data_IF_561384370817
#
_entry.id   IF_561384370817
#
_cell.length_a   1.000
_cell.length_b   1.000
_cell.length_c   1.000
_cell.angle_alpha   90.00
_cell.angle_beta   90.00
_cell.angle_gamma   90.00
#
_symmetry.space_group_name_H-M   'P 1'
#
loop_
_entity.id
_entity.type
_entity.pdbx_description
1 polymer ?
#
# COMPACT_ATOMS: atom_id res chain seq x y z
N UNK A 1 44.20 -43.25 22.29
CA UNK A 1 43.39 -44.05 22.64
C UNK A 1 42.17 -44.17 22.77
N UNK A 2 41.48 -44.91 21.14
CA UNK A 2 40.04 -45.32 21.30
C UNK A 2 39.17 -44.20 20.47
N UNK A 3 39.31 -44.35 19.11
CA UNK A 3 38.03 -45.44 18.02
C UNK A 3 37.17 -45.73 18.69
N UNK A 4 36.18 -45.00 18.02
CA UNK A 4 35.03 -46.20 17.10
C UNK A 4 34.00 -45.09 16.09
N UNK A 5 34.01 -44.80 15.05
CA UNK A 5 33.46 -45.96 14.18
C UNK A 5 32.07 -46.08 13.52
N UNK A 6 31.48 -45.77 12.47
CA UNK A 6 30.17 -46.35 11.74
C UNK A 6 29.19 -46.81 12.80
N UNK A 7 28.13 -45.80 12.05
CA UNK A 7 27.33 -47.26 11.16
C UNK A 7 25.73 -46.16 10.05
N UNK A 8 25.91 -46.00 8.81
CA UNK A 8 25.07 -45.71 7.73
C UNK A 8 24.04 -46.50 7.68
N UNK A 9 22.53 -46.11 7.34
CA UNK A 9 21.11 -46.93 7.20
C UNK A 9 20.63 -45.66 6.13
N UNK A 10 20.58 -46.38 5.32
CA UNK A 10 19.77 -45.79 4.05
C UNK A 10 18.60 -46.53 4.15
N UNK A 11 17.18 -45.82 3.99
CA UNK A 11 16.03 -46.53 3.15
C UNK A 11 15.58 -45.76 2.38
N UNK A 12 15.70 -46.06 1.35
CA UNK A 12 14.29 -45.50 0.16
C UNK A 12 12.77 -46.28 0.26
N UNK A 13 12.08 -45.95 0.53
CA UNK A 13 10.50 -46.53 0.05
C UNK A 13 9.89 -45.65 -0.79
N UNK A 14 9.46 -46.00 -2.95
CA UNK A 14 9.05 -45.75 -3.32
C UNK A 14 7.38 -46.12 -3.30
N UNK A 15 6.56 -45.55 -3.47
CA UNK A 15 5.43 -45.79 -3.76
C UNK A 15 4.65 -45.22 -4.37
N UNK A 16 4.77 -45.81 -5.94
CA UNK A 16 3.56 -45.58 -7.07
C UNK A 16 1.95 -46.06 -6.47
N UNK A 17 0.91 -45.18 -6.68
CA UNK A 17 -0.39 -45.56 -6.72
C UNK A 17 -1.09 -44.98 -8.04
N UNK A 18 -1.75 -46.11 -8.62
CA UNK A 18 -2.29 -45.85 -10.27
C UNK A 18 -3.56 -45.03 -10.17
N UNK A 19 -3.96 -44.23 -10.88
CA UNK A 19 -5.41 -44.24 -11.38
C UNK A 19 -5.74 -44.84 -11.31
N UNK A 20 -7.41 -44.47 -10.83
CA UNK A 20 -9.32 -44.87 -11.01
C UNK A 20 -10.07 -44.08 -11.14
N UNK A 21 -10.50 -43.39 -11.75
CA UNK A 21 -11.48 -42.24 -11.96
C UNK A 21 -13.00 -43.01 -11.89
N UNK A 22 -13.62 -42.30 -11.21
CA UNK A 22 -15.55 -42.66 -11.57
C UNK A 22 -16.21 -41.10 -11.11
N UNK A 23 -16.67 -41.01 -11.42
CA UNK A 23 -18.36 -39.92 -11.66
C UNK A 23 -18.80 -39.37 -10.38
N UNK A 24 -19.12 -38.06 -10.46
CA UNK A 24 -20.49 -37.48 -9.79
C UNK A 24 -21.68 -38.30 -9.02
N UNK A 25 -22.63 -38.05 -8.32
CA UNK A 25 -23.18 -37.21 -8.15
C UNK A 25 -23.74 -36.45 -6.91
N UNK A 26 -24.00 -35.16 -7.33
CA UNK A 26 -24.67 -33.92 -5.88
C UNK A 26 -25.30 -34.56 -4.64
N UNK A 27 -25.03 -33.11 -3.80
CA UNK A 27 -25.69 -33.57 -2.70
C UNK A 27 -24.90 -32.12 -1.81
N UNK A 28 -26.04 -31.19 -1.64
CA UNK A 28 -25.70 -29.45 -0.83
C UNK A 28 -25.37 -29.82 0.37
N UNK A 29 -24.74 -28.95 1.15
CA UNK A 29 -24.97 -28.74 2.28
C UNK A 29 -23.95 -27.81 2.92
N UNK A 30 -23.92 -26.41 3.13
CA UNK A 30 -23.25 -25.03 3.88
C UNK A 30 -23.01 -25.33 5.31
N UNK A 31 -21.47 -24.62 5.04
CA UNK A 31 -20.94 -24.34 6.12
C UNK A 31 -20.20 -23.03 5.37
N UNK A 32 -20.24 -21.88 5.60
CA UNK A 32 -19.70 -20.42 5.48
C UNK A 32 -18.78 -20.10 6.92
N UNK A 33 -17.57 -20.27 5.64
CA UNK A 33 -16.21 -19.86 5.89
C UNK A 33 -16.27 -18.22 5.58
N UNK A 34 -15.77 -17.45 6.83
CA UNK A 34 -15.41 -15.92 6.44
C UNK A 34 -13.87 -15.81 5.75
N UNK A 35 -14.24 -15.70 3.81
CA UNK A 35 -12.98 -15.23 3.75
C UNK A 35 -12.90 -13.55 3.84
N UNK A 36 -11.76 -13.81 4.61
CA UNK A 36 -10.84 -12.53 4.55
C UNK A 36 -10.27 -12.17 3.22
N UNK A 37 -10.69 -11.71 2.39
CA UNK A 37 -10.40 -10.78 1.44
C UNK A 37 -9.56 -10.08 1.02
N UNK A 38 -7.91 -10.51 1.05
CA UNK A 38 -7.17 -10.04 0.94
C UNK A 38 -7.26 -9.37 -0.38
N UNK A 39 -7.47 -7.83 -0.90
CA UNK A 39 -7.43 -7.08 -1.60
C UNK A 39 -6.47 -7.29 -2.84
N UNK A 40 -5.81 -8.33 -3.39
CA UNK A 40 -4.60 -8.32 -3.89
C UNK A 40 -4.93 -7.42 -5.05
N UNK A 41 -4.24 -6.55 -4.94
CA UNK A 41 -3.75 -5.23 -6.22
C UNK A 41 -3.62 -6.40 -7.41
N UNK A 42 -4.13 -6.78 -8.23
CA UNK A 42 -4.05 -7.33 -9.61
C UNK A 42 -3.80 -6.47 -10.72
N UNK A 43 -2.27 -6.07 -10.66
CA UNK A 43 -1.82 -5.02 -11.81
C UNK A 43 -2.75 -6.08 -13.06
N UNK A 44 -3.43 -5.90 -13.87
CA UNK A 44 -3.70 -6.84 -15.03
C UNK A 44 -2.05 -6.46 -15.94
N UNK A 45 -1.66 -7.92 -15.80
CA UNK A 45 -0.52 -8.38 -16.96
C UNK A 45 -0.94 -8.10 -18.09
N UNK A 46 -0.81 -7.07 -18.86
CA UNK A 46 -0.94 -7.20 -20.42
C UNK A 46 -0.03 -8.20 -21.05
N UNK A 47 -1.14 -9.42 -21.84
CA UNK A 47 -0.65 -10.26 -22.44
C UNK A 47 0.87 -9.84 -23.55
N UNK A 48 1.89 -10.37 -23.45
CA UNK A 48 3.25 -10.44 -24.19
C UNK A 48 3.46 -9.35 -25.24
N UNK A 49 3.48 -8.01 -24.54
CA UNK A 49 4.25 -7.32 -24.79
C UNK A 49 5.00 -5.88 -23.44
N UNK A 50 6.43 -6.06 -23.60
CA UNK A 50 7.08 -5.39 -22.41
C UNK A 50 6.85 -4.09 -23.17
N UNK A 51 6.50 -3.09 -21.78
CA UNK A 51 6.57 -1.87 -21.65
C UNK A 51 7.47 -1.27 -22.43
N UNK A 52 7.58 -0.62 -23.43
CA UNK A 52 8.51 0.47 -24.27
C UNK A 52 8.81 1.86 -23.58
N UNK A 53 10.35 1.79 -22.76
CA UNK A 53 10.22 3.28 -22.20
C UNK A 53 10.62 3.89 -23.28
N UNK A 54 10.23 5.46 -23.13
CA UNK A 54 10.83 6.58 -23.47
C UNK A 54 12.19 6.65 -23.90
N UNK A 55 12.56 7.50 -24.99
CA UNK A 55 13.81 8.09 -24.66
C UNK A 55 14.02 9.54 -24.62
N UNK A 56 12.57 9.89 -24.41
CA UNK A 56 12.14 11.27 -23.79
C UNK A 56 12.60 11.82 -22.62
N UNK A 57 13.68 12.43 -22.48
CA UNK A 57 14.01 12.45 -20.85
C UNK A 57 13.41 14.05 -20.66
N UNK A 58 12.49 14.81 -21.35
CA UNK A 58 11.34 16.05 -20.57
C UNK A 58 10.38 15.71 -20.39
N UNK A 59 9.88 14.18 -19.72
CA UNK A 59 8.75 14.00 -19.49
C UNK A 59 8.90 13.83 -18.28
N UNK A 60 8.52 14.75 -17.10
CA UNK A 60 8.96 14.43 -15.61
C UNK A 60 7.28 14.73 -14.65
N UNK A 61 7.19 13.83 -13.72
CA UNK A 61 5.70 14.02 -12.78
C UNK A 61 6.05 15.63 -12.47
N UNK A 62 4.63 15.85 -12.43
CA UNK A 62 4.18 16.97 -12.08
C UNK A 62 3.12 17.14 -10.95
N UNK A 63 3.00 17.26 -9.68
CA UNK A 63 2.36 16.83 -8.63
C UNK A 63 1.24 17.80 -8.88
N UNK A 64 1.12 18.85 -9.42
CA UNK A 64 -0.44 19.36 -9.55
C UNK A 64 -1.25 18.93 -10.58
N UNK A 65 -0.82 17.29 -10.96
CA UNK A 65 -1.60 16.85 -11.62
C UNK A 65 -2.36 15.76 -10.56
N UNK A 66 -1.73 15.35 -9.77
CA UNK A 66 -2.20 14.32 -9.10
C UNK A 66 -3.69 14.38 -8.40
N UNK A 67 -4.56 13.65 -8.42
CA UNK A 67 -5.45 13.61 -7.58
C UNK A 67 -6.03 13.92 -6.37
N UNK A 68 -6.85 14.71 -5.88
CA UNK A 68 -6.75 15.28 -4.13
C UNK A 68 -6.89 13.73 -3.94
N UNK A 69 -6.59 13.20 -2.93
CA UNK A 69 -6.76 12.02 -1.71
C UNK A 69 -8.20 11.45 -1.71
N UNK A 70 -8.58 10.26 -1.81
CA UNK A 70 -9.87 9.83 -1.65
C UNK A 70 -9.94 8.67 -1.13
N UNK A 71 -9.21 8.55 0.13
CA UNK A 71 -9.54 7.65 0.81
C UNK A 71 -8.10 6.35 -0.04
N UNK A 72 -8.01 6.31 -0.76
CA UNK A 72 -7.50 5.52 -1.57
C UNK A 72 -5.33 5.88 -1.61
N UNK A 73 -4.89 4.78 -1.16
CA UNK A 73 -3.02 4.95 -0.44
C UNK A 73 -2.35 5.31 -1.99
N UNK A 74 -2.88 5.12 -2.91
CA UNK A 74 -2.25 5.50 -4.35
C UNK A 74 -2.98 5.73 -5.32
N UNK A 75 -2.50 6.28 -6.52
CA UNK A 75 -3.03 6.67 -8.01
C UNK A 75 -1.84 6.62 -9.09
N UNK A 76 -2.12 5.85 -9.53
CA UNK A 76 -1.49 5.56 -11.00
C UNK A 76 -0.88 6.89 -11.98
N UNK A 77 0.41 6.80 -12.41
CA UNK A 77 1.04 8.32 -12.93
C UNK A 77 1.15 7.55 -14.31
N UNK A 78 1.11 8.53 -15.31
CA UNK A 78 1.86 8.73 -16.49
C UNK A 78 1.28 7.28 -17.14
N UNK A 79 -0.14 6.75 -17.25
CA UNK A 79 -0.61 5.40 -17.25
C UNK A 79 0.30 4.19 -17.02
N UNK A 80 0.86 4.38 -15.49
CA UNK A 80 1.62 3.53 -14.95
C UNK A 80 3.15 3.09 -15.38
N UNK A 81 3.46 3.64 -16.77
CA UNK A 81 4.94 3.71 -17.24
C UNK A 81 5.48 4.35 -16.32
N UNK A 82 6.58 3.72 -15.79
CA UNK A 82 7.86 4.64 -15.30
C UNK A 82 8.69 5.75 -16.11
N UNK A 83 9.44 7.02 -15.91
CA UNK A 83 9.92 8.06 -16.12
C UNK A 83 11.51 7.60 -16.74
N UNK A 84 11.68 6.29 -16.52
CA UNK A 84 13.27 5.85 -16.76
C UNK A 84 12.90 5.79 -18.16
N UNK A 85 14.34 6.27 -18.30
CA UNK A 85 15.18 6.31 -20.18
C UNK A 85 15.70 5.00 -20.03
N UNK A 86 16.04 4.57 -21.20
CA UNK A 86 16.71 3.46 -21.49
C UNK A 86 17.81 3.44 -20.98
N UNK A 87 18.86 4.61 -21.25
CA UNK A 87 19.93 4.45 -20.82
C UNK A 87 19.93 4.11 -19.25
N UNK A 88 19.28 4.50 -18.25
CA UNK A 88 19.33 4.57 -16.58
C UNK A 88 18.92 2.82 -16.25
N UNK A 89 18.99 1.82 -17.33
CA UNK A 89 18.67 0.45 -17.51
C UNK A 89 19.88 -0.07 -16.75
N UNK A 90 20.18 -1.32 -16.19
CA UNK A 90 21.38 -1.80 -16.12
C UNK A 90 21.17 -2.91 -14.66
N UNK A 91 21.58 -4.28 -15.42
CA UNK A 91 21.76 -5.51 -14.66
C UNK A 91 22.69 -5.53 -13.52
N UNK A 92 23.51 -4.32 -13.47
CA UNK A 92 24.49 -4.17 -12.42
C UNK A 92 24.21 -3.98 -11.38
N UNK A 93 24.00 -4.37 -10.14
CA UNK A 93 22.95 -3.71 -8.60
C UNK A 93 23.79 -2.06 -8.20
N UNK A 94 22.81 -1.67 -8.00
CA UNK A 94 23.72 -0.29 -6.91
C UNK A 94 22.64 0.00 -6.40
N UNK A 95 22.68 0.98 -5.04
CA UNK A 95 21.92 2.31 -4.96
C UNK A 95 22.34 3.68 -4.58
N UNK A 96 21.94 4.45 -4.76
CA UNK A 96 21.70 5.51 -4.51
C UNK A 96 20.95 6.86 -4.11
N UNK A 97 21.55 7.11 -2.79
CA UNK A 97 20.89 7.98 -1.89
C UNK A 97 20.56 9.62 -2.45
N UNK A 98 20.27 10.59 -2.56
CA UNK A 98 20.37 11.75 -2.85
C UNK A 98 20.58 12.43 -1.96
N UNK A 99 21.69 13.64 -1.86
CA UNK A 99 21.84 14.63 -1.40
C UNK A 99 20.39 15.40 -0.08
N UNK A 100 20.68 15.15 0.80
CA UNK A 100 19.76 16.28 1.66
C UNK A 100 19.44 17.65 1.04
N UNK A 101 18.42 17.93 0.98
CA UNK A 101 18.06 19.86 0.47
C UNK A 101 18.22 20.53 1.38
N UNK A 102 18.25 21.91 1.04
CA UNK A 102 18.41 23.14 2.17
C UNK A 102 17.58 23.21 3.48
N UNK A 103 16.86 22.15 3.53
CA UNK A 103 15.50 22.07 4.64
C UNK A 103 15.98 20.83 5.44
N UNK A 104 16.88 20.21 4.60
CA UNK A 104 17.33 18.96 5.49
C UNK A 104 16.63 17.60 5.11
N UNK A 105 15.55 17.35 4.09
CA UNK A 105 14.57 16.54 3.30
C UNK A 105 15.41 15.42 2.47
N UNK A 106 14.72 14.86 2.74
CA UNK A 106 15.29 13.59 1.53
C UNK A 106 14.99 14.18 0.50
N UNK A 107 15.54 13.92 -0.69
CA UNK A 107 15.43 13.72 -1.82
C UNK A 107 15.25 12.21 -2.89
N UNK A 108 15.02 12.35 -4.45
CA UNK A 108 15.25 11.45 -4.80
C UNK A 108 16.34 9.56 -4.71
N UNK A 109 15.50 8.99 -4.46
CA UNK A 109 16.60 7.63 -4.33
C UNK A 109 16.20 6.69 -5.29
N UNK A 110 17.56 5.93 -5.63
CA UNK A 110 17.16 5.04 -6.35
C UNK A 110 18.07 3.56 -6.70
N UNK A 111 17.81 2.45 -6.87
CA UNK A 111 18.23 1.39 -7.05
C UNK A 111 18.41 0.76 -8.00
N UNK A 112 19.24 -0.02 -8.47
CA UNK A 112 18.76 -1.42 -9.92
C UNK A 112 19.49 -2.52 -8.33
N UNK A 113 17.73 -3.26 -8.19
CA UNK A 113 17.67 -4.14 -7.09
C UNK A 113 17.67 -5.35 -7.48
N UNK A 114 18.93 -5.97 -7.21
CA UNK A 114 19.53 -7.89 -7.34
C UNK A 114 19.81 -8.24 -5.85
N UNK A 115 19.83 -9.74 -6.49
CA UNK A 115 19.60 -10.58 -5.26
C UNK A 115 20.81 -10.36 -4.64
N UNK A 116 22.16 -9.68 -4.81
CA UNK A 116 23.51 -9.16 -4.29
C UNK A 116 23.17 -7.86 -3.41
N UNK A 117 22.14 -7.24 -3.62
CA UNK A 117 21.97 -6.07 -2.61
C UNK A 117 20.92 -6.18 -1.74
N UNK A 118 19.98 -7.64 -1.90
CA UNK A 118 18.86 -8.05 -0.66
C UNK A 118 19.99 -8.32 0.73
N UNK A 119 19.18 -8.06 2.16
CA UNK A 119 19.80 -7.83 3.23
C UNK A 119 20.03 -9.38 3.42
N UNK A 120 21.52 -9.53 4.03
CA UNK A 120 21.92 -10.82 4.70
C UNK A 120 21.94 -10.80 5.89
N UNK A 121 21.20 -9.96 6.34
CA UNK A 121 21.06 -9.55 8.19
C UNK A 121 20.17 -9.50 8.59
N UNK A 122 19.84 -9.61 9.96
CA UNK A 122 18.47 -8.78 10.30
C UNK A 122 18.45 -7.28 10.63
N UNK A 123 17.23 -6.90 10.52
CA UNK A 123 17.16 -5.51 10.71
C UNK A 123 17.24 -4.31 12.10
N UNK A 124 18.15 -3.78 11.83
CA UNK A 124 18.60 -3.04 12.90
C UNK A 124 17.39 -2.10 13.45
N UNK A 125 17.98 -1.01 14.70
CA UNK A 125 17.39 -0.55 14.98
C UNK A 125 17.25 1.10 14.14
N UNK A 126 16.57 2.04 13.82
CA UNK A 126 16.47 2.72 13.08
C UNK A 126 16.05 4.05 13.93
N UNK A 127 15.91 3.98 15.24
CA UNK A 127 14.88 5.13 15.95
C UNK A 127 15.79 6.05 16.64
N UNK A 128 17.01 6.26 15.89
CA UNK A 128 17.87 7.35 16.58
C UNK A 128 17.90 8.19 14.91
N UNK A 129 17.07 7.90 14.01
CA UNK A 129 16.92 8.85 12.78
C UNK A 129 15.56 9.95 13.57
N UNK A 130 15.53 10.75 12.98
CA UNK A 130 14.49 12.00 13.04
C UNK A 130 14.08 12.84 11.63
N UNK A 131 13.65 12.07 10.65
CA UNK A 131 13.29 12.57 9.60
C UNK A 131 12.55 14.28 9.95
N UNK A 132 12.97 14.73 8.93
CA UNK A 132 11.76 16.20 8.59
C UNK A 132 10.45 16.53 9.38
N UNK A 133 9.96 17.23 10.09
CA UNK A 133 8.50 17.13 10.38
C UNK A 133 8.14 16.02 11.85
N UNK A 134 9.31 14.88 11.65
CA UNK A 134 8.84 14.19 13.21
C UNK A 134 8.23 14.83 14.57
N UNK A 135 7.20 13.74 14.79
CA UNK A 135 6.70 14.28 16.40
C UNK A 135 6.24 12.34 16.04
N UNK A 136 6.36 12.12 17.23
CA UNK A 136 5.83 10.94 18.43
C UNK A 136 4.19 11.14 18.72
N UNK A 137 3.28 11.11 17.53
CA UNK A 137 2.24 10.93 18.37
C UNK A 137 1.12 9.78 17.96
N UNK A 138 0.04 9.77 18.93
CA UNK A 138 -0.51 8.10 18.94
C UNK A 138 -1.93 8.77 18.36
N UNK A 139 -3.13 7.76 17.67
CA UNK A 139 -4.23 7.58 17.59
C UNK A 139 -4.59 6.70 17.44
N UNK A 140 -5.91 6.55 18.44
CA UNK A 140 -6.83 5.03 18.38
C UNK A 140 -7.36 4.51 17.06
N UNK A 141 -7.67 5.43 16.09
CA UNK A 141 -8.05 4.53 14.78
C UNK A 141 -7.03 4.44 13.93
N UNK A 142 -5.48 4.43 14.05
CA UNK A 142 -4.37 4.28 13.93
C UNK A 142 -4.00 3.13 13.99
N UNK A 143 -3.48 1.88 12.88
CA UNK A 143 -2.83 0.85 13.13
C UNK A 143 -1.80 0.79 13.84
N UNK A 144 -1.36 0.01 15.14
CA UNK A 144 -0.57 0.38 15.84
C UNK A 144 -0.19 1.62 16.39
N UNK A 145 -1.27 2.26 16.20
CA UNK A 145 -1.57 3.57 17.18
C UNK A 145 -0.85 4.53 16.85
N UNK A 146 0.57 4.54 16.71
CA UNK A 146 1.50 5.82 15.99
C UNK A 146 1.88 6.13 14.67
N UNK A 147 0.75 7.33 14.67
CA UNK A 147 0.67 8.11 13.15
C UNK A 147 1.83 7.84 12.02
N UNK A 148 2.94 8.07 12.25
CA UNK A 148 4.12 8.61 11.95
C UNK A 148 4.97 7.21 12.39
N UNK A 149 5.59 6.88 10.98
CA UNK A 149 6.82 5.58 10.87
C UNK A 149 8.12 6.84 9.71
N UNK A 150 9.37 6.09 10.19
CA UNK A 150 10.32 6.18 9.73
C UNK A 150 10.23 5.40 8.34
N UNK A 151 9.40 5.95 7.29
CA UNK A 151 9.70 5.16 6.12
C UNK A 151 10.85 5.16 5.41
N UNK A 152 11.40 3.69 4.61
CA UNK A 152 12.50 3.71 4.08
C UNK A 152 11.82 4.53 2.37
N UNK A 153 12.27 5.14 1.64
CA UNK A 153 12.48 5.38 0.36
C UNK A 153 13.01 4.12 -0.22
N UNK A 154 14.00 3.81 -0.19
CA UNK A 154 14.04 1.97 -0.40
C UNK A 154 14.21 1.00 0.65
N UNK A 155 13.00 0.25 0.64
CA UNK A 155 12.53 -0.74 1.69
C UNK A 155 14.31 -1.57 1.95
N UNK A 156 14.41 -1.72 2.99
CA UNK A 156 15.17 -2.87 3.64
C UNK A 156 15.17 -3.89 3.29
N UNK A 157 14.00 -4.00 3.17
CA UNK A 157 14.23 -5.85 1.98
C UNK A 157 15.21 -5.70 0.72
N UNK A 158 14.93 -4.82 0.07
CA UNK A 158 15.19 -4.43 -0.93
C UNK A 158 16.70 -3.84 -1.21
N UNK A 159 17.59 -3.53 -0.36
CA UNK A 159 18.68 -2.89 -0.31
C UNK A 159 19.64 -3.10 0.99
N UNK A 160 19.05 -3.76 2.02
CA UNK A 160 19.67 -3.92 3.25
C UNK A 160 20.06 -2.45 4.03
N UNK A 161 20.20 -1.45 3.22
CA UNK A 161 20.50 0.22 3.69
C UNK A 161 19.27 0.04 5.23
N UNK A 162 19.70 0.52 6.46
CA UNK A 162 19.29 0.49 7.43
C UNK A 162 19.25 1.64 7.83
N UNK A 163 20.13 2.53 8.87
CA UNK A 163 19.78 3.41 9.53
C UNK A 163 20.38 4.70 8.56
N UNK A 164 19.96 5.18 7.94
CA UNK A 164 20.49 6.01 6.58
C UNK A 164 19.21 7.40 6.72
N UNK A 165 19.42 8.55 7.40
CA UNK A 165 18.92 9.62 6.87
C UNK A 165 18.71 10.08 5.85
N UNK A 166 19.02 10.26 4.69
CA UNK A 166 18.96 10.16 3.18
C UNK A 166 18.00 9.39 2.35
N UNK A 167 17.77 8.13 3.23
CA UNK A 167 16.40 7.28 3.03
C UNK A 167 15.73 7.05 3.89
N UNK A 168 15.10 7.63 5.02
CA UNK A 168 14.12 7.80 5.70
C UNK A 168 13.34 9.12 5.76
N UNK A 169 11.67 9.13 5.66
CA UNK A 169 11.01 10.35 5.58
C UNK A 169 10.36 9.97 6.94
N UNK A 170 9.36 10.96 7.44
CA UNK A 170 8.15 10.82 8.08
C UNK A 170 7.24 10.70 7.47
N UNK A 171 6.87 9.44 7.29
CA UNK A 171 5.24 8.97 6.54
C UNK A 171 4.40 8.71 7.34
N UNK A 172 3.61 8.40 7.06
CA UNK A 172 2.48 7.96 7.82
C UNK A 172 2.09 6.39 7.93
N UNK A 173 1.69 5.78 8.96
CA UNK A 173 1.18 4.32 8.79
C UNK A 173 0.69 3.96 7.56
N UNK A 174 -0.33 4.51 6.97
CA UNK A 174 -0.94 4.36 5.92
C UNK A 174 -0.33 4.36 4.75
N UNK A 175 0.42 5.47 4.34
CA UNK A 175 1.68 5.38 3.61
C UNK A 175 2.82 4.43 3.58
N UNK A 176 2.97 3.94 4.67
CA UNK A 176 4.03 2.61 5.10
C UNK A 176 3.37 1.81 4.74
N UNK A 177 2.22 1.57 5.07
CA UNK A 177 1.90 -0.37 4.65
C UNK A 177 0.77 -0.58 3.66
N UNK A 178 -0.10 0.49 3.40
CA UNK A 178 -1.01 0.36 2.69
C UNK A 178 -0.55 1.02 1.40
N UNK A 179 0.41 2.21 1.27
CA UNK A 179 0.99 2.60 -0.24
C UNK A 179 1.95 2.16 -0.72
N UNK A 180 3.09 2.21 0.44
CA UNK A 180 4.50 1.70 -0.46
C UNK A 180 4.55 0.30 -0.17
N UNK A 181 4.77 -0.56 0.84
CA UNK A 181 4.91 -1.98 1.24
C UNK A 181 4.32 -3.02 -0.30
N UNK A 182 2.88 -3.09 -0.35
CA UNK A 182 2.62 -3.68 -1.62
C UNK A 182 3.98 -3.56 -2.54
N UNK A 183 4.26 -2.61 -3.50
CA UNK A 183 5.39 -2.07 -4.39
C UNK A 183 6.69 -2.95 -3.86
N UNK A 184 6.86 -2.59 -2.71
CA UNK A 184 8.22 -2.97 -2.22
C UNK A 184 8.27 -5.15 -2.26
N UNK A 185 7.13 -5.37 -1.48
CA UNK A 185 7.00 -6.88 -1.49
C UNK A 185 6.93 -7.13 -3.34
N UNK A 186 5.87 -6.64 -3.77
CA UNK A 186 6.34 -7.30 -5.63
C UNK A 186 7.67 -6.85 -5.84
N UNK A 187 8.51 -6.18 -5.84
CA UNK A 187 10.30 -6.26 -6.07
C UNK A 187 10.15 -7.08 -5.51
N UNK A 188 10.70 -7.34 -4.50
CA UNK A 188 11.04 -8.15 -3.25
C UNK A 188 10.92 -9.86 -4.22
N UNK A 189 10.13 -9.73 -4.18
CA UNK A 189 9.22 -10.67 -4.37
C UNK A 189 9.84 -11.58 -6.01
N UNK A 190 9.76 -10.58 -7.16
CA UNK A 190 10.37 -10.65 -8.15
C UNK A 190 12.03 -10.85 -8.61
N UNK A 191 12.29 -9.88 -7.80
CA UNK A 191 14.11 -10.61 -7.96
C UNK A 191 14.22 -12.05 -6.97
N UNK A 192 13.75 -12.06 -6.06
CA UNK A 192 14.02 -13.31 -5.27
C UNK A 192 13.44 -14.66 -6.42
N UNK A 193 12.89 -14.15 -6.80
CA UNK A 193 11.95 -15.70 -8.12
C UNK A 193 12.92 -15.81 -9.06
N UNK A 194 13.36 -14.84 -9.68
CA UNK A 194 13.95 -14.81 -11.02
C UNK A 194 15.01 -14.63 -10.93
N UNK A 195 15.77 -13.89 -10.35
CA UNK A 195 17.33 -13.70 -10.13
C UNK A 195 17.60 -12.19 -11.38
N UNK A 196 16.32 -11.85 -11.64
CA UNK A 196 16.69 -10.76 -12.58
C UNK A 196 16.36 -9.10 -11.73
N UNK A 197 16.93 -8.15 -12.12
CA UNK A 197 17.01 -6.88 -11.59
C UNK A 197 15.93 -6.18 -12.09
N UNK A 198 15.30 -5.12 -10.87
CA UNK A 198 14.12 -4.29 -10.92
C UNK A 198 14.62 -2.45 -10.62
N UNK A 199 15.43 -2.24 -11.50
CA UNK A 199 15.51 -0.45 -11.86
C UNK A 199 13.77 0.18 -10.99
N UNK A 200 14.32 0.84 -9.40
CA UNK A 200 13.53 1.03 -8.91
C UNK A 200 13.66 2.56 -8.16
N UNK A 201 12.86 3.75 -8.02
CA UNK A 201 13.41 4.93 -7.72
C UNK A 201 12.12 5.68 -7.03
N UNK A 202 12.40 5.79 -5.89
CA UNK A 202 11.10 6.08 -5.12
C UNK A 202 11.94 8.01 -4.92
N UNK A 203 10.30 8.98 -5.16
CA UNK A 203 10.70 10.59 -5.53
C UNK A 203 10.03 11.10 -3.73
N UNK A 204 10.05 11.60 -2.64
CA UNK A 204 9.31 12.36 -2.11
C UNK A 204 8.99 13.64 -2.50
N UNK A 205 7.64 13.86 -2.49
CA UNK A 205 7.23 15.28 -2.87
C UNK A 205 6.98 16.19 -1.97
N UNK A 206 7.85 17.44 -1.84
CA UNK A 206 7.26 18.16 -0.74
C UNK A 206 6.94 19.56 -1.56
N UNK A 207 5.87 20.53 -0.57
CA UNK A 207 5.49 21.46 -1.67
C UNK A 207 6.41 22.88 -0.80
N UNK A 208 6.86 23.85 -1.69
CA UNK A 208 7.63 24.80 -0.69
C UNK A 208 8.31 24.30 0.44
N UNK A 209 8.27 25.25 1.85
CA UNK A 209 8.99 24.81 2.96
C UNK A 209 8.71 23.66 3.58
N UNK A 210 7.56 22.92 3.42
CA UNK A 210 6.83 21.67 4.17
C UNK A 210 7.88 20.74 4.66
N UNK A 211 8.01 20.09 5.57
CA UNK A 211 8.81 19.53 6.46
C UNK A 211 8.38 17.74 6.20
N UNK A 212 7.34 17.76 6.28
CA UNK A 212 6.27 16.43 5.34
C UNK A 212 6.33 16.31 4.27
N UNK A 213 6.40 15.12 3.87
CA UNK A 213 6.52 14.83 1.99
C UNK A 213 4.43 14.76 2.03
N UNK A 214 4.04 15.06 0.94
CA UNK A 214 2.29 15.00 0.46
C UNK A 214 2.54 13.74 0.21
N UNK A 215 3.42 12.88 -0.55
CA UNK A 215 3.36 11.33 -0.84
C UNK A 215 4.82 11.27 -1.36
N UNK A 216 4.74 10.12 -2.46
CA UNK A 216 5.83 9.60 -2.91
C UNK A 216 5.94 9.19 -3.98
N UNK A 217 6.69 9.34 -5.17
CA UNK A 217 6.24 8.98 -6.38
C UNK A 217 7.21 7.56 -6.44
N UNK A 218 7.00 6.85 -7.17
CA UNK A 218 7.22 5.16 -6.66
C UNK A 218 7.38 4.65 -8.35
N UNK A 219 8.59 3.74 -8.44
CA UNK A 219 8.62 3.98 -10.11
C UNK A 219 9.68 2.51 -9.93
N UNK A 220 8.68 1.71 -10.66
CA UNK A 220 9.57 -0.12 -10.68
C UNK A 220 9.89 -0.33 -12.05
N UNK A 221 10.88 -0.88 -12.67
CA UNK A 221 10.91 -1.53 -14.42
C UNK A 221 11.80 -2.98 -13.83
N UNK A 222 11.31 -3.90 -14.31
CA UNK A 222 12.17 -5.12 -14.44
C UNK A 222 12.95 -4.70 -15.69
N UNK A 223 14.37 -5.16 -15.60
CA UNK A 223 15.19 -4.74 -17.00
C UNK A 223 15.51 -5.96 -17.62
N UNK A 224 15.53 -7.05 -17.36
CA UNK A 224 16.24 -7.94 -18.35
C UNK A 224 14.93 -8.57 -19.32
N UNK A 225 13.63 -8.81 -18.60
CA UNK A 225 12.65 -9.12 -19.25
C UNK A 225 11.60 -7.90 -20.02
N UNK A 226 11.96 -6.29 -19.89
CA UNK A 226 11.33 -5.45 -20.26
C UNK A 226 10.97 -4.96 -19.64
N UNK A 227 10.17 -4.61 -19.00
CA UNK A 227 8.91 -5.06 -17.60
C UNK A 227 7.70 -5.27 -18.03
N UNK A 228 8.34 -6.84 -18.37
CA UNK A 228 6.64 -7.43 -18.03
C UNK A 228 6.67 -8.17 -16.79
N UNK A 229 7.68 -7.87 -15.71
CA UNK A 229 7.34 -9.16 -14.52
C UNK A 229 7.23 -7.33 -13.82
N UNK A 230 7.78 -6.26 -13.78
CA UNK A 230 7.50 -5.74 -12.84
C UNK A 230 7.50 -4.04 -13.91
N UNK A 231 6.04 -3.15 -13.68
CA UNK A 231 6.29 -1.79 -14.52
C UNK A 231 5.33 -1.35 -13.67
N UNK A 232 5.98 -0.17 -13.60
CA UNK A 232 4.79 0.44 -12.36
C UNK A 232 4.94 2.02 -12.66
N UNK A 233 4.32 2.84 -12.36
CA UNK A 233 4.60 4.27 -11.94
C UNK A 233 3.32 5.09 -11.22
N UNK A 234 3.86 5.11 -9.72
CA UNK A 234 2.35 5.46 -8.88
C UNK A 234 2.88 6.41 -7.33
N UNK A 235 1.90 7.48 -7.30
CA UNK A 235 1.74 8.37 -6.38
C UNK A 235 1.10 7.77 -5.12
N UNK A 236 1.59 7.49 -4.15
CA UNK A 236 1.40 6.86 -2.58
C UNK A 236 1.16 8.00 -2.01
N UNK A 237 0.21 8.66 -1.73
CA UNK A 237 0.12 9.81 -0.52
C UNK A 237 0.54 9.22 0.84
N UNK A 238 1.07 10.33 1.34
CA UNK A 238 1.17 10.67 2.81
C UNK A 238 -0.19 11.06 3.74
N UNK A 239 -0.79 10.91 3.46
CA UNK A 239 -2.41 10.58 3.94
C UNK A 239 -2.46 9.69 5.60
N UNK A 240 -3.27 9.65 6.38
CA UNK A 240 -3.98 8.88 7.36
C UNK A 240 -5.37 9.34 7.35
N UNK A 241 -6.23 7.92 7.03
CA UNK A 241 -7.77 7.98 7.23
C UNK A 241 -8.09 9.30 8.33
N UNK A 242 -9.28 9.50 8.69
CA UNK A 242 -9.53 10.50 10.40
C UNK A 242 -8.88 11.68 10.39
N UNK A 243 -7.39 11.76 9.95
CA UNK A 243 -6.52 12.21 10.54
C UNK A 243 -5.88 13.63 9.70
N UNK A 244 -5.90 14.63 10.31
CA UNK A 244 -5.30 15.82 9.55
C UNK A 244 -4.19 16.26 9.93
N UNK A 245 -3.40 16.41 8.65
CA UNK A 245 -1.99 16.78 8.64
C UNK A 245 -1.27 17.93 8.40
N UNK A 246 -0.40 18.97 9.24
CA UNK A 246 0.09 20.13 8.91
C UNK A 246 1.22 19.43 8.12
N UNK A 247 1.73 19.75 6.97
CA UNK A 247 2.55 19.42 6.35
C UNK A 247 3.67 20.26 6.33
N UNK A 248 3.74 21.35 7.01
CA UNK A 248 4.64 22.30 6.89
C UNK A 248 5.12 22.22 8.56
N UNK A 249 4.83 21.48 9.33
CA UNK A 249 5.20 21.40 10.70
C UNK A 249 5.49 19.42 11.19
N UNK A 250 4.30 19.00 10.82
CA UNK A 250 4.53 17.35 10.95
C UNK A 250 3.32 17.23 11.88
N UNK A 251 2.84 18.71 12.17
CA UNK A 251 1.71 18.57 13.74
C UNK A 251 0.46 17.49 13.01
N UNK A 252 0.13 17.36 13.72
CA UNK A 252 -1.35 16.31 13.48
C UNK A 252 -2.94 16.71 14.18
N UNK A 253 -3.94 16.27 13.94
CA UNK A 253 -5.13 16.31 15.14
C UNK A 253 -6.04 15.04 14.32
N UNK A 254 -6.77 14.55 15.30
CA UNK A 254 -7.80 14.02 14.80
C UNK A 254 -9.06 14.58 14.33
N UNK A 255 -9.74 14.27 12.62
CA UNK A 255 -10.19 15.23 11.83
C UNK A 255 -11.78 14.91 13.06
N UNK A 256 -12.03 15.99 13.87
CA UNK A 256 -13.40 15.99 13.71
C UNK A 256 -14.27 16.19 12.87
N UNK A 257 -15.41 15.19 13.12
CA UNK A 257 -16.63 15.44 12.23
C UNK A 257 -17.38 16.33 11.60
N UNK A 258 -16.38 17.59 11.80
CA UNK A 258 -17.01 19.03 11.43
C UNK A 258 -15.83 19.53 10.43
N UNK A 259 -14.77 19.17 10.36
CA UNK A 259 -13.75 19.15 8.84
C UNK A 259 -14.17 18.14 7.88
N UNK A 260 -14.90 18.04 7.30
CA UNK A 260 -15.32 17.90 6.27
C UNK A 260 -14.58 18.15 5.35
N UNK A 261 -13.74 18.04 4.42
CA UNK A 261 -13.04 18.66 3.04
C UNK A 261 -14.61 19.08 2.32
N UNK A 262 -14.55 20.17 1.63
CA UNK A 262 -15.67 20.38 0.58
C UNK A 262 -15.28 19.54 -0.58
N UNK A 263 -15.76 18.35 -0.07
CA UNK A 263 -16.45 17.01 -0.91
C UNK A 263 -17.53 17.22 -0.78
N UNK A 264 -18.66 17.46 -2.24
CA UNK A 264 -20.13 17.57 -2.36
C UNK A 264 -20.32 16.16 -1.87
N UNK A 265 -20.17 15.29 -0.70
CA UNK A 265 -20.72 14.58 0.42
C UNK A 265 -22.10 14.81 0.29
N UNK A 266 -23.34 14.46 -0.19
CA UNK A 266 -24.57 14.30 -0.66
C UNK A 266 -25.05 13.89 0.79
N UNK A 267 -25.43 15.42 1.46
CA UNK A 267 -26.28 15.26 2.35
C UNK A 267 -27.68 14.02 2.54
N UNK A 268 -28.04 13.14 2.84
CA UNK A 268 -28.89 11.81 2.16
C UNK A 268 -29.47 12.39 3.02
N UNK A 269 -31.11 12.19 3.56
CA UNK A 269 -31.91 11.56 4.07
C UNK A 269 -32.34 10.09 4.33
N UNK A 270 -31.80 9.59 5.48
CA UNK A 270 -32.22 7.70 5.43
C UNK A 270 -33.04 8.12 6.80
N UNK A 271 -33.85 6.58 6.46
CA UNK A 271 -34.70 6.36 7.87
C UNK A 271 -33.87 4.97 8.70
N UNK A 272 -33.28 5.34 9.88
CA UNK A 272 -32.44 4.23 10.73
C UNK A 272 -33.60 3.76 11.50
N UNK A 273 -32.71 2.45 11.57
CA UNK A 273 -33.78 1.20 12.45
C UNK A 273 -32.53 0.96 13.81
N UNK A 274 -33.17 1.54 14.92
CA UNK A 274 -32.51 1.92 15.92
C UNK A 274 -32.04 0.45 16.44
N UNK A 275 -32.71 -0.60 16.80
CA UNK A 275 -32.89 -1.95 16.53
C UNK A 275 -32.09 -2.63 16.17
N UNK A 276 -32.19 -2.66 14.47
CA UNK A 276 -31.28 -3.45 14.04
C UNK A 276 -30.04 -2.99 13.72
N UNK A 277 -29.75 -2.02 13.94
CA UNK A 277 -28.99 -1.00 13.35
C UNK A 277 -28.74 -0.56 12.08
N UNK A 278 -29.67 -0.70 11.27
CA UNK A 278 -29.78 -0.97 9.31
C UNK A 278 -30.01 0.46 9.48
N UNK A 279 -29.33 1.60 8.33
CA UNK A 279 -30.18 2.49 7.51
C UNK A 279 -30.86 2.00 6.13
N UNK A 280 -31.65 3.02 5.58
CA UNK A 280 -32.30 2.78 4.51
C UNK A 280 -32.49 4.47 3.98
N UNK A 281 -32.60 3.89 2.19
CA UNK A 281 -33.55 5.23 1.62
C UNK A 281 -34.60 5.11 2.18
N UNK A 282 -35.29 6.70 1.97
CA UNK A 282 -36.67 6.90 3.00
C UNK A 282 -37.90 6.32 2.08
N UNK A 283 -37.60 5.75 0.55
CA UNK A 283 -38.50 4.98 -0.13
C UNK A 283 -38.29 3.87 0.07
N UNK A 284 -37.45 3.14 0.89
CA UNK A 284 -37.32 1.44 1.04
C UNK A 284 -38.68 0.96 1.48
N UNK A 285 -39.09 -0.38 0.83
CA UNK A 285 -39.94 -0.68 1.46
C UNK A 285 -39.71 -1.81 2.79
N UNK A 286 -38.79 -1.99 3.01
CA UNK A 286 -38.67 -2.02 4.71
C UNK A 286 -39.26 -1.28 5.40
N UNK A 287 -38.97 0.27 5.38
CA UNK A 287 -39.16 1.16 6.36
C UNK A 287 -41.00 1.21 6.43
N UNK A 288 -41.98 0.27 5.42
CA UNK A 288 -42.70 0.72 5.60
C UNK A 288 -43.40 -0.50 6.88
N UNK A 289 -42.29 -1.63 6.75
CA UNK A 289 -43.05 -2.33 7.58
C UNK A 289 -42.41 -2.19 9.16
N UNK A 290 -41.56 -1.69 9.46
CA UNK A 290 -40.69 -1.02 10.80
C UNK A 290 -41.68 -0.33 11.50
N UNK A 291 -41.10 -1.32 12.55
CA UNK A 291 -41.74 -0.41 14.29
C UNK A 291 -41.46 0.48 14.40
N UNK A 292 -42.93 1.90 14.36
CA UNK A 292 -42.44 2.93 14.24
C UNK A 292 -41.28 3.86 15.80
N UNK A 293 -41.79 3.13 17.32
CA UNK A 293 -40.53 3.19 18.13
C UNK A 293 -38.74 2.33 17.64
N UNK A 294 -38.99 2.23 16.37
CA UNK A 294 -37.15 1.90 16.10
C UNK A 294 -37.17 2.57 14.92
N UNK A 295 -38.19 3.39 14.49
CA UNK A 295 -37.91 4.32 13.20
C UNK A 295 -37.41 5.90 13.53
N UNK A 296 -35.86 6.16 12.65
CA UNK A 296 -35.80 7.58 13.32
C UNK A 296 -35.24 7.95 11.78
N UNK A 297 -35.64 9.26 11.99
CA UNK A 297 -35.12 9.96 10.63
C UNK A 297 -33.61 10.59 11.14
N UNK A 298 -32.84 10.20 9.95
CA UNK A 298 -31.31 11.11 10.02
C UNK A 298 -31.55 11.75 8.67
N UNK A 299 -30.79 12.83 8.47
CA UNK A 299 -30.35 13.96 7.84
C UNK A 299 -28.56 14.24 7.91
N UNK A 300 -27.76 13.83 6.87
CA UNK A 300 -26.68 13.46 7.38
C UNK A 300 -25.58 13.20 6.48
N UNK A 301 -24.51 12.96 6.50
CA UNK A 301 -23.80 11.92 5.64
C UNK A 301 -24.04 10.63 6.07
N UNK A 302 -23.67 9.74 5.00
CA UNK A 302 -23.72 8.27 5.04
C UNK A 302 -22.91 7.64 5.96
N UNK A 303 -21.55 8.05 6.05
CA UNK A 303 -20.18 7.51 6.32
C UNK A 303 -20.63 7.77 8.15
N UNK A 304 -21.20 8.68 8.53
CA UNK A 304 -21.28 9.43 10.01
C UNK A 304 -22.71 7.72 10.61
N UNK A 305 -23.05 7.30 9.82
CA UNK A 305 -24.06 6.20 9.83
C UNK A 305 -23.18 4.78 10.08
N UNK A 306 -22.64 4.43 9.29
CA UNK A 306 -21.22 3.57 9.24
C UNK A 306 -20.43 3.58 10.68
N UNK A 307 -19.93 5.16 10.55
CA UNK A 307 -18.95 5.00 11.44
C UNK A 307 -19.29 4.68 13.55
N UNK A 308 -21.22 5.25 13.14
CA UNK A 308 -21.89 4.86 14.07
C UNK A 308 -22.42 3.92 14.31
N UNK A 309 -21.94 2.73 13.73
CA UNK A 309 -22.28 1.05 13.89
C UNK A 309 -23.86 0.42 13.25
N UNK A 310 -24.25 1.78 12.34
CA UNK A 310 -24.99 1.46 11.82
C UNK A 310 -24.67 0.71 10.31
N UNK A 311 -25.30 -0.30 9.66
CA UNK A 311 -25.00 -1.06 8.14
C UNK A 311 -25.53 -0.63 7.24
N UNK A 312 -25.83 -0.43 6.00
CA UNK A 312 -25.97 -0.44 4.93
C UNK A 312 -27.20 -1.21 4.55
N UNK A 313 -29.06 -0.78 4.17
CA UNK A 313 -29.63 -2.36 3.96
C UNK A 313 -29.26 -2.56 2.41
N UNK A 314 -28.87 -3.99 2.37
CA UNK A 314 -28.68 -4.85 1.27
C UNK A 314 -29.75 -4.75 0.26
N UNK A 315 -31.00 -4.16 0.74
CA UNK A 315 -32.52 -4.34 -0.51
C UNK A 315 -31.87 -2.93 -1.14
N UNK A 316 -32.11 -2.13 -0.59
CA UNK A 316 -32.36 -0.53 -1.36
C UNK A 316 -30.95 -0.10 -1.49
N UNK A 317 -29.78 -0.76 -0.89
CA UNK A 317 -28.36 0.11 -0.77
C UNK A 317 -28.21 1.43 -0.58
N UNK A 318 -28.93 1.94 0.10
CA UNK A 318 -28.75 3.60 0.58
C UNK A 318 -27.26 3.94 0.47
#
# INVERSE_FOLDING_TARGET
>A
MKKYATSLFAVLAAIMILFAGCTAPSGESGTANADITQSTVQTQRQSDGGVTLSNDSTKSFDYSTVPKFDDKPYVEINGNVPYFTKSELTTKSYESYGELDKYGRCTMCIASVGTDLMPTEERGAIGSIKPTGWHTVKYSNVDGKYLYNRCHLIGYQLSGENANAKNLITGTRYLNIDGMLPFENEVGEYVKETDNHVLYRVTPIFVGDELVARGVLMEGYSVEDGGKGICYNVFCYNNQPGISIDYKTGESSAQSSSDTFDNQSTVGTYIVNTNTKKFHKTTCSSVQSMKEKNKKKYTGNRENLINNGYSPCKKCKP
#
